data_IF_521380685240
#
_entry.id   IF_521380685240
#
_cell.length_a   1.000
_cell.length_b   1.000
_cell.length_c   1.000
_cell.angle_alpha   90.00
_cell.angle_beta   90.00
_cell.angle_gamma   90.00
#
_symmetry.space_group_name_H-M   'P 1'
#
loop_
_entity.id
_entity.type
_entity.pdbx_description
1 polymer ?
#
# COMPACT_ATOMS: atom_id res chain seq x y z
N UNK A 1 -0.11 -18.99 19.83
CA UNK A 1 -0.99 -19.10 20.70
C UNK A 1 -0.75 -17.86 21.87
N UNK A 2 -1.32 -18.19 22.69
CA UNK A 2 -1.07 -17.02 23.97
C UNK A 2 0.06 -17.42 25.21
N UNK A 3 1.09 -16.55 25.06
CA UNK A 3 2.30 -17.43 26.64
C UNK A 3 0.94 -17.55 27.76
N UNK A 4 0.00 -16.90 28.08
CA UNK A 4 -0.56 -17.57 29.28
C UNK A 4 -0.64 -18.89 29.55
N UNK A 5 -0.89 -19.50 28.25
CA UNK A 5 -1.78 -20.79 28.17
C UNK A 5 -0.35 -21.90 28.61
N UNK A 6 0.41 -21.64 28.13
CA UNK A 6 2.45 -22.41 28.55
C UNK A 6 2.27 -22.22 30.26
N UNK A 7 2.44 -20.77 30.26
CA UNK A 7 2.26 -20.48 31.89
C UNK A 7 1.61 -21.42 32.94
N UNK A 8 0.47 -21.36 32.88
CA UNK A 8 -0.65 -21.89 33.05
C UNK A 8 -0.37 -23.76 33.44
N UNK A 9 -0.35 -24.17 32.17
CA UNK A 9 -0.10 -25.49 32.10
C UNK A 9 1.05 -26.26 33.14
N UNK A 10 2.60 -25.17 32.84
CA UNK A 10 3.48 -25.63 33.28
C UNK A 10 3.08 -25.25 35.44
N UNK A 11 2.58 -24.22 35.26
CA UNK A 11 2.58 -24.16 36.93
C UNK A 11 1.75 -24.95 37.56
N UNK A 12 0.54 -25.66 36.71
CA UNK A 12 -0.44 -27.16 37.08
C UNK A 12 0.51 -28.20 36.95
N UNK A 13 1.20 -28.73 35.84
CA UNK A 13 2.00 -29.55 36.11
C UNK A 13 2.74 -29.35 37.17
N UNK A 14 3.60 -28.68 37.52
CA UNK A 14 4.77 -28.34 38.35
C UNK A 14 3.97 -28.77 40.10
N UNK A 15 2.59 -28.22 40.18
CA UNK A 15 2.00 -28.34 41.27
C UNK A 15 1.04 -29.75 41.13
N UNK A 16 1.08 -30.59 40.43
CA UNK A 16 0.36 -31.78 39.87
C UNK A 16 1.48 -33.09 40.59
N UNK A 17 3.07 -32.58 40.09
CA UNK A 17 4.10 -33.29 39.81
C UNK A 17 4.63 -33.58 41.58
N UNK A 18 4.39 -31.93 42.31
CA UNK A 18 4.89 -31.84 43.74
C UNK A 18 4.35 -32.43 44.58
N UNK A 19 2.84 -32.55 44.24
CA UNK A 19 1.91 -33.52 45.25
C UNK A 19 2.39 -34.61 44.79
N UNK A 20 2.21 -35.53 43.63
CA UNK A 20 2.62 -37.26 43.39
C UNK A 20 3.48 -37.36 44.32
N UNK A 21 5.14 -36.53 44.03
CA UNK A 21 6.49 -36.56 44.35
C UNK A 21 6.36 -36.93 46.29
N UNK A 22 5.50 -35.59 46.71
CA UNK A 22 5.15 -35.43 48.22
C UNK A 22 4.22 -36.80 48.64
N UNK A 23 3.07 -37.39 48.12
CA UNK A 23 2.50 -38.64 48.70
C UNK A 23 3.84 -39.46 48.72
N UNK A 24 4.50 -39.48 47.46
CA UNK A 24 5.50 -40.51 47.84
C UNK A 24 7.25 -40.77 48.66
N UNK A 25 7.06 -39.26 49.30
CA UNK A 25 7.94 -38.75 49.86
C UNK A 25 7.74 -38.17 51.12
N UNK A 26 7.16 -38.89 52.24
CA UNK A 26 6.46 -38.06 53.19
C UNK A 26 7.34 -37.05 53.98
N UNK A 27 8.70 -37.34 53.69
CA UNK A 27 10.03 -36.34 54.98
C UNK A 27 10.19 -35.16 54.09
N UNK A 28 9.40 -35.07 52.58
CA UNK A 28 10.02 -33.95 51.52
C UNK A 28 8.68 -33.19 51.49
N UNK A 29 7.49 -33.75 52.00
CA UNK A 29 5.79 -33.32 51.40
C UNK A 29 5.79 -31.66 52.24
N UNK A 30 6.69 -31.27 53.49
CA UNK A 30 6.72 -29.93 54.12
C UNK A 30 6.83 -28.86 52.80
N UNK A 31 7.90 -29.08 52.07
CA UNK A 31 8.84 -28.22 50.63
C UNK A 31 7.85 -28.41 49.68
N UNK A 32 7.26 -29.38 49.45
CA UNK A 32 6.50 -29.38 47.30
C UNK A 32 5.24 -30.12 48.00
N UNK A 33 4.37 -29.97 48.79
CA UNK A 33 3.39 -30.70 48.85
C UNK A 33 2.04 -29.51 49.04
N UNK A 34 0.81 -29.83 48.85
CA UNK A 34 -0.20 -28.85 48.70
C UNK A 34 0.06 -27.85 50.10
N UNK A 35 0.42 -26.46 49.41
CA UNK A 35 0.16 -25.14 50.11
C UNK A 35 1.74 -25.31 51.01
N UNK A 36 2.77 -24.78 50.43
CA UNK A 36 3.69 -24.59 51.28
C UNK A 36 3.22 -22.64 51.84
N UNK A 37 2.89 -22.67 53.10
CA UNK A 37 2.56 -21.09 53.49
C UNK A 37 3.46 -20.27 53.28
N UNK A 38 4.56 -20.42 52.81
CA UNK A 38 5.20 -19.05 52.45
C UNK A 38 5.01 -18.45 51.07
N UNK A 39 4.65 -17.35 51.33
CA UNK A 39 4.53 -16.32 49.53
C UNK A 39 5.63 -16.47 49.01
N UNK A 40 6.73 -16.42 49.24
CA UNK A 40 8.40 -16.01 48.83
C UNK A 40 8.46 -17.84 47.31
N UNK A 41 8.13 -18.94 48.15
CA UNK A 41 8.43 -20.19 47.54
C UNK A 41 7.74 -19.95 46.76
N UNK A 42 6.38 -19.54 46.64
CA UNK A 42 5.13 -20.06 45.47
C UNK A 42 5.45 -18.52 44.55
N UNK A 43 6.23 -17.76 44.41
CA UNK A 43 6.71 -16.75 43.39
C UNK A 43 7.68 -17.42 43.16
N UNK A 44 8.65 -18.04 43.58
CA UNK A 44 9.75 -18.92 43.05
C UNK A 44 9.25 -19.82 42.06
N UNK A 45 8.22 -20.64 42.31
CA UNK A 45 7.63 -21.82 41.80
C UNK A 45 6.75 -20.87 40.48
N UNK A 46 6.33 -19.37 40.60
CA UNK A 46 5.25 -19.40 39.25
C UNK A 46 6.84 -18.58 38.61
N UNK A 47 7.71 -18.09 39.02
CA UNK A 47 8.56 -18.10 38.19
C UNK A 47 9.25 -18.53 37.30
N UNK A 48 9.46 -19.96 38.22
CA UNK A 48 9.94 -21.56 37.20
C UNK A 48 9.15 -21.80 36.26
N UNK A 49 8.20 -21.55 36.73
CA UNK A 49 6.96 -22.04 35.77
C UNK A 49 6.67 -20.99 34.50
N UNK A 50 6.98 -19.71 34.82
CA UNK A 50 7.37 -18.56 33.57
C UNK A 50 8.31 -18.85 32.86
N UNK A 51 9.21 -19.08 33.57
CA UNK A 51 10.66 -19.76 32.76
C UNK A 51 10.74 -20.58 31.68
N UNK A 52 10.09 -21.54 32.10
CA UNK A 52 10.08 -23.00 31.44
C UNK A 52 8.89 -22.86 30.70
N UNK A 53 7.88 -22.23 30.78
CA UNK A 53 6.82 -22.03 29.85
C UNK A 53 7.05 -21.30 28.42
N UNK A 54 7.84 -20.15 29.01
CA UNK A 54 8.45 -19.77 27.24
C UNK A 54 9.76 -20.55 26.89
N UNK A 55 10.11 -21.33 27.86
CA UNK A 55 11.25 -22.04 26.65
C UNK A 55 9.97 -23.40 25.65
N UNK A 56 9.13 -23.65 26.60
CA UNK A 56 8.58 -24.43 25.73
C UNK A 56 7.59 -24.44 24.93
N UNK A 57 7.11 -22.57 25.24
CA UNK A 57 6.69 -22.08 24.06
C UNK A 57 7.73 -21.58 22.58
N UNK A 58 8.78 -21.39 22.87
CA UNK A 58 9.48 -21.67 22.18
C UNK A 58 9.82 -22.56 21.70
N UNK A 59 10.23 -24.02 21.93
CA UNK A 59 10.77 -25.02 21.37
C UNK A 59 9.24 -24.97 20.54
N UNK A 60 8.33 -25.37 21.13
CA UNK A 60 6.69 -25.42 20.20
C UNK A 60 6.52 -24.47 18.60
N UNK A 61 7.48 -23.35 18.82
CA UNK A 61 7.02 -22.33 17.79
C UNK A 61 7.91 -22.53 16.24
N UNK A 62 8.63 -23.82 16.57
CA UNK A 62 9.23 -24.41 15.33
C UNK A 62 10.12 -23.87 14.44
N UNK A 63 11.19 -23.95 14.74
CA UNK A 63 12.12 -22.83 14.42
C UNK A 63 11.86 -21.58 13.63
N UNK A 64 10.97 -20.46 13.96
CA UNK A 64 10.72 -19.44 12.82
C UNK A 64 12.22 -18.55 12.75
N UNK A 65 13.24 -18.97 13.19
CA UNK A 65 14.20 -18.29 12.67
C UNK A 65 15.74 -18.65 11.67
N UNK A 66 14.63 -19.95 11.23
CA UNK A 66 14.94 -20.64 10.00
C UNK A 66 14.05 -20.18 9.16
N UNK A 67 12.74 -20.47 9.40
CA UNK A 67 11.50 -20.34 8.40
C UNK A 67 11.38 -19.18 7.60
N UNK A 68 11.14 -17.69 9.01
CA UNK A 68 11.39 -16.21 8.38
C UNK A 68 12.87 -15.95 7.47
N UNK A 69 13.81 -16.72 8.03
CA UNK A 69 14.89 -15.95 7.10
C UNK A 69 14.89 -16.21 5.67
N UNK A 70 14.53 -17.49 5.50
CA UNK A 70 14.50 -18.60 3.88
C UNK A 70 12.93 -17.71 3.37
N UNK A 71 12.06 -17.63 4.27
CA UNK A 71 10.47 -16.12 3.65
C UNK A 71 11.31 -14.69 3.25
N UNK A 72 12.39 -14.47 4.35
CA UNK A 72 12.79 -13.10 4.02
C UNK A 72 13.38 -13.41 2.17
N UNK A 73 14.24 -14.15 1.78
CA UNK A 73 14.69 -14.59 0.64
C UNK A 73 13.91 -15.00 -0.26
N UNK A 74 12.46 -15.45 0.18
CA UNK A 74 11.64 -15.82 -1.34
C UNK A 74 10.42 -15.11 -1.42
N UNK A 75 9.78 -14.79 -0.32
CA UNK A 75 8.76 -13.69 0.03
C UNK A 75 8.81 -12.75 0.55
N UNK A 76 9.73 -11.73 0.92
CA UNK A 76 9.65 -10.78 2.21
C UNK A 76 8.77 -10.57 2.27
N UNK A 77 7.74 -9.79 1.06
CA UNK A 77 6.49 -9.25 1.12
C UNK A 77 5.64 -9.37 2.34
N UNK A 78 5.37 -10.66 2.32
CA UNK A 78 4.37 -11.45 3.10
C UNK A 78 4.88 -11.53 4.34
N UNK A 79 6.03 -11.17 4.87
CA UNK A 79 6.39 -10.74 6.65
C UNK A 79 6.02 -9.62 6.85
N UNK A 80 5.88 -8.49 5.72
CA UNK A 80 5.60 -7.35 5.97
C UNK A 80 4.11 -6.85 6.66
N UNK A 81 3.96 -5.91 7.38
CA UNK A 81 2.13 -5.45 7.72
C UNK A 81 2.13 -5.03 6.68
N UNK A 82 0.55 -5.03 6.67
CA UNK A 82 -0.18 -4.12 5.18
C UNK A 82 -0.44 -2.76 6.10
N UNK A 83 0.16 -1.53 4.88
CA UNK A 83 0.25 -0.32 5.26
C UNK A 83 -1.35 -0.03 4.94
N UNK A 84 -1.85 1.20 5.91
CA UNK A 84 -3.16 1.35 5.61
C UNK A 84 -3.16 2.17 3.94
N UNK A 85 -4.45 2.33 2.94
CA UNK A 85 -4.48 3.14 2.34
C UNK A 85 -6.21 3.16 2.19
N UNK A 86 -5.88 4.09 1.30
CA UNK A 86 -7.11 4.98 0.42
C UNK A 86 -7.15 5.47 -0.65
N UNK A 87 -8.33 6.03 -1.19
CA UNK A 87 -8.01 6.83 -2.24
C UNK A 87 -8.36 8.41 -1.89
N UNK A 88 -7.79 8.96 -2.59
CA UNK A 88 -7.54 10.33 -2.60
C UNK A 88 -8.20 11.02 -3.84
N UNK A 89 -9.02 12.13 -3.73
CA UNK A 89 -9.06 13.10 -5.09
C UNK A 89 -8.85 14.31 -5.04
N UNK A 90 -8.68 14.68 -6.23
CA UNK A 90 -8.04 16.03 -6.38
C UNK A 90 -9.26 17.07 -6.73
N UNK A 91 -8.89 17.90 -6.52
CA UNK A 91 -10.36 19.55 -7.40
C UNK A 91 -9.72 19.59 -8.56
N UNK A 92 -10.58 19.94 -9.33
CA UNK A 92 -10.58 20.11 -10.83
C UNK A 92 -9.54 21.73 -10.41
N UNK A 93 -8.66 21.91 -11.40
CA UNK A 93 -8.32 23.32 -11.92
C UNK A 93 -8.79 24.30 -12.01
N UNK A 94 -8.84 25.59 -11.38
CA UNK A 94 -9.72 26.17 -11.45
C UNK A 94 -9.07 27.46 -12.99
N UNK A 95 -7.88 27.33 -13.27
CA UNK A 95 -7.38 28.21 -13.93
C UNK A 95 -7.07 26.91 -15.45
N UNK A 96 -7.42 27.85 -16.82
CA UNK A 96 -7.64 27.16 -17.60
C UNK A 96 -5.75 26.97 -18.61
N UNK A 97 -5.81 26.09 -19.14
CA UNK A 97 -4.44 25.72 -19.41
C UNK A 97 -4.14 23.71 -19.25
N UNK A 98 -2.35 23.85 -19.62
CA UNK A 98 -2.59 22.26 -19.61
C UNK A 98 -2.69 22.01 -18.26
N UNK A 99 -3.01 20.46 -18.30
CA UNK A 99 -3.04 19.37 -16.96
C UNK A 99 -1.56 19.81 -15.97
N UNK A 100 -2.09 19.51 -14.96
CA UNK A 100 -1.17 19.34 -13.65
C UNK A 100 -0.59 17.96 -12.96
N UNK A 101 0.46 17.70 -13.72
CA UNK A 101 0.54 16.70 -13.13
C UNK A 101 1.18 16.29 -11.50
N UNK A 102 0.67 15.69 -10.65
CA UNK A 102 0.68 15.41 -9.44
C UNK A 102 1.49 13.87 -9.11
N UNK A 103 2.88 13.83 -8.95
CA UNK A 103 3.60 12.90 -9.39
C UNK A 103 3.60 11.90 -8.12
N UNK A 104 4.03 10.06 -8.80
CA UNK A 104 3.71 9.40 -7.74
C UNK A 104 4.66 10.02 -6.50
N UNK A 105 4.58 8.78 -5.67
CA UNK A 105 5.17 9.35 -4.17
C UNK A 105 5.26 10.48 -3.51
N UNK A 106 4.44 11.95 -3.91
CA UNK A 106 3.85 13.33 -3.40
C UNK A 106 3.28 12.68 -1.77
N UNK A 107 3.71 13.65 -0.72
CA UNK A 107 3.40 13.10 0.26
C UNK A 107 2.05 14.16 0.69
N UNK A 108 1.37 13.31 1.56
CA UNK A 108 -0.11 14.09 1.57
C UNK A 108 -0.28 13.92 3.13
N UNK A 109 -0.86 14.71 3.99
CA UNK A 109 -0.79 14.41 5.42
C UNK A 109 -2.33 14.57 5.75
N UNK A 110 -2.86 13.55 7.04
CA UNK A 110 -4.11 13.77 7.34
C UNK A 110 -4.79 14.59 8.13
N UNK A 111 -5.68 15.63 8.48
CA UNK A 111 -6.10 15.81 9.67
C UNK A 111 -5.70 14.98 10.68
N UNK A 112 -5.20 15.66 11.80
CA UNK A 112 -5.01 15.10 13.44
C UNK A 112 -5.92 14.08 13.63
N UNK A 113 -5.76 12.60 13.78
CA UNK A 113 -6.43 11.14 14.51
C UNK A 113 -6.05 10.93 15.63
N UNK A 114 -6.32 11.53 17.02
CA UNK A 114 -5.81 11.11 18.07
C UNK A 114 -4.63 12.15 18.11
N UNK A 115 -4.85 13.80 17.81
CA UNK A 115 -3.42 14.10 17.62
C UNK A 115 -1.98 13.77 16.98
N UNK A 116 -2.39 13.03 16.36
CA UNK A 116 -1.23 12.21 15.32
C UNK A 116 -2.08 12.43 13.73
N UNK A 117 -1.16 13.01 13.08
CA UNK A 117 -1.00 13.41 11.73
C UNK A 117 -0.12 12.27 11.15
N UNK A 118 -1.30 11.58 9.91
CA UNK A 118 -0.75 10.49 9.37
C UNK A 118 -0.51 11.05 8.06
N UNK A 119 0.87 10.49 7.70
CA UNK A 119 1.62 10.68 6.39
C UNK A 119 1.35 9.63 5.42
N UNK A 120 0.70 9.98 4.82
CA UNK A 120 0.13 9.53 3.44
C UNK A 120 1.05 9.60 2.01
N UNK A 121 1.46 9.25 0.62
CA UNK A 121 2.23 9.06 -0.43
C UNK A 121 1.17 8.98 -1.43
N UNK A 122 1.00 9.37 -2.78
CA UNK A 122 0.41 9.18 -4.03
C UNK A 122 0.94 7.70 -4.74
N UNK A 123 0.04 7.09 -4.67
CA UNK A 123 0.46 5.62 -5.11
C UNK A 123 0.93 6.06 -6.85
N UNK A 124 0.03 6.66 -7.88
CA UNK A 124 -0.10 6.62 -9.34
C UNK A 124 0.53 8.44 -9.50
N UNK A 125 1.20 8.60 -10.65
CA UNK A 125 0.59 9.65 -11.28
C UNK A 125 -0.34 10.08 -11.75
N UNK A 126 -0.93 11.69 -11.38
CA UNK A 126 -2.48 11.61 -11.80
C UNK A 126 -2.10 13.29 -12.26
N UNK A 127 -2.77 13.38 -13.96
CA UNK A 127 -2.99 14.85 -14.41
C UNK A 127 -4.47 15.17 -13.69
N UNK A 128 -4.13 16.45 -13.26
CA UNK A 128 -5.40 17.32 -12.93
C UNK A 128 -5.43 17.95 -14.31
N UNK A 129 -6.63 18.21 -14.54
CA UNK A 129 -7.73 18.95 -15.47
C UNK A 129 -8.51 19.95 -15.07
N UNK A 130 -8.88 20.99 -15.79
CA UNK A 130 -9.94 22.41 -15.63
C UNK A 130 -11.05 21.77 -16.07
N UNK A 131 -11.27 20.49 -15.87
CA UNK A 131 -12.68 20.20 -16.17
C UNK A 131 -13.26 19.65 -15.39
N UNK A 132 -14.47 19.60 -14.87
CA UNK A 132 -15.23 19.05 -13.81
C UNK A 132 -16.31 17.91 -14.88
N UNK A 133 -16.70 17.06 -13.82
CA UNK A 133 -18.36 15.97 -14.62
C UNK A 133 -19.25 16.35 -14.44
N UNK A 134 -19.87 17.46 -14.73
CA UNK A 134 -21.20 18.29 -14.21
C UNK A 134 -22.64 16.76 -14.18
N UNK A 135 -22.46 15.93 -15.41
CA UNK A 135 -23.77 15.00 -15.08
C UNK A 135 -23.30 14.17 -15.78
N UNK A 136 -23.85 12.52 -15.54
CA UNK A 136 -24.02 11.36 -15.61
C UNK A 136 -25.10 10.84 -15.96
N UNK A 137 -25.60 10.08 -17.01
CA UNK A 137 -27.11 10.13 -17.77
C UNK A 137 -26.59 8.21 -18.20
N UNK A 138 -27.80 7.59 -17.64
CA UNK A 138 -27.47 6.18 -18.57
C UNK A 138 -28.80 5.42 -18.42
N UNK A 139 -28.73 5.16 -20.09
CA UNK A 139 -30.04 4.62 -20.38
C UNK A 139 -29.63 3.35 -20.95
N UNK A 140 -30.45 1.60 -20.72
CA UNK A 140 -30.21 0.81 -21.23
C UNK A 140 -31.78 0.09 -22.19
N UNK A 141 -31.85 -0.29 -23.43
CA UNK A 141 -33.07 -0.05 -24.21
C UNK A 141 -32.39 -1.66 -25.09
N UNK A 142 -33.33 -2.79 -24.69
CA UNK A 142 -32.97 -3.56 -25.41
C UNK A 142 -31.45 -4.66 -24.87
N UNK A 143 -30.33 -4.82 -25.83
CA UNK A 143 -29.69 -5.18 -26.01
C UNK A 143 -28.16 -4.21 -25.93
N UNK A 144 -29.14 -2.62 -25.86
CA UNK A 144 -27.45 -1.89 -26.04
C UNK A 144 -27.58 -0.44 -24.72
N UNK A 145 -26.60 -0.25 -23.95
CA UNK A 145 -26.46 0.36 -22.98
C UNK A 145 -25.85 1.57 -23.61
N UNK A 146 -26.49 3.26 -22.89
CA UNK A 146 -25.07 3.80 -23.24
C UNK A 146 -25.02 4.68 -21.82
N UNK A 147 -23.75 5.41 -21.80
CA UNK A 147 -23.23 5.79 -20.73
C UNK A 147 -22.86 7.43 -21.24
N UNK A 148 -23.28 8.42 -21.15
CA UNK A 148 -23.14 9.81 -21.21
C UNK A 148 -22.80 10.38 -19.95
N UNK A 149 -21.50 10.98 -20.04
CA UNK A 149 -20.46 11.53 -19.44
C UNK A 149 -20.40 13.14 -19.86
N UNK A 150 -21.30 14.25 -19.22
CA UNK A 150 -20.67 15.53 -19.74
C UNK A 150 -19.74 16.36 -18.59
N UNK A 151 -18.27 16.97 -19.45
CA UNK A 151 -17.38 17.41 -18.83
C UNK A 151 -17.77 19.06 -18.93
N UNK A 152 -17.53 19.81 -18.35
CA UNK A 152 -17.48 21.11 -18.35
C UNK A 152 -15.90 21.83 -18.05
N UNK A 153 -15.27 22.97 -18.83
CA UNK A 153 -14.22 23.43 -17.80
C UNK A 153 -14.93 24.28 -16.52
N UNK A 154 -13.96 24.27 -16.00
CA UNK A 154 -14.04 24.64 -14.53
C UNK A 154 -13.80 26.06 -14.73
N UNK A 155 -13.17 26.85 -15.54
CA UNK A 155 -12.24 28.45 -15.64
C UNK A 155 -13.20 29.10 -16.95
N UNK A 156 -12.10 30.21 -17.22
CA UNK A 156 -12.34 31.21 -18.09
C UNK A 156 -11.45 30.63 -18.96
N UNK A 157 -11.53 29.87 -20.63
CA UNK A 157 -10.96 29.41 -21.75
C UNK A 157 -11.74 28.52 -22.17
N UNK A 158 -10.89 27.66 -23.29
CA UNK A 158 -11.79 27.08 -24.34
C UNK A 158 -10.74 25.32 -24.44
N UNK A 159 -11.75 23.84 -24.87
CA UNK A 159 -10.82 22.62 -24.56
C UNK A 159 -9.37 22.41 -25.39
N UNK A 160 -9.38 23.64 -26.30
CA UNK A 160 -7.75 23.75 -27.04
C UNK A 160 -6.58 23.79 -26.13
N UNK A 161 -6.69 24.09 -25.16
CA UNK A 161 -5.62 24.34 -24.18
C UNK A 161 -5.52 23.08 -23.30
N UNK A 162 -6.50 22.31 -23.17
CA UNK A 162 -5.87 21.34 -22.25
C UNK A 162 -4.74 20.36 -22.32
N UNK A 163 -4.25 20.43 -23.81
CA UNK A 163 -2.52 19.31 -23.98
C UNK A 163 -2.50 17.84 -23.49
N UNK A 164 -4.02 17.42 -23.53
CA UNK A 164 -3.83 16.18 -22.69
C UNK A 164 -4.52 15.14 -23.64
N UNK A 165 -3.83 13.98 -24.16
CA UNK A 165 -4.33 12.36 -24.66
C UNK A 165 -5.03 12.14 -24.08
N UNK A 166 -5.56 11.59 -23.06
CA UNK A 166 -6.38 10.79 -22.20
C UNK A 166 -7.01 11.60 -21.09
N UNK A 167 -7.96 10.75 -20.70
CA UNK A 167 -8.77 11.24 -19.26
C UNK A 167 -9.00 9.78 -17.91
N UNK A 168 -8.38 9.99 -17.27
CA UNK A 168 -8.24 8.74 -16.27
C UNK A 168 -9.89 8.84 -15.01
N UNK A 169 -11.09 7.78 -15.78
CA UNK A 169 -12.05 7.26 -14.90
C UNK A 169 -11.60 6.87 -14.08
N UNK A 170 -11.85 6.76 -12.83
CA UNK A 170 -12.54 6.10 -11.53
C UNK A 170 -13.85 5.12 -11.29
N UNK A 171 -14.17 4.60 -11.30
CA UNK A 171 -15.59 3.59 -10.63
C UNK A 171 -15.43 3.61 -8.89
N UNK A 172 -15.82 4.70 -8.59
CA UNK A 172 -16.46 4.85 -7.10
C UNK A 172 -17.57 4.34 -6.42
N UNK A 173 -17.56 4.52 -5.50
CA UNK A 173 -19.14 4.07 -4.45
C UNK A 173 -19.22 2.73 -4.64
N UNK A 174 -20.72 2.56 -4.98
CA UNK A 174 -21.46 0.96 -4.62
C UNK A 174 -20.83 0.00 -5.29
N UNK A 175 -20.31 -1.56 -5.06
CA UNK A 175 -19.06 -2.36 -5.35
C UNK A 175 -19.66 -2.66 -6.66
N UNK A 176 -21.48 -3.23 -6.60
CA UNK A 176 -22.23 -3.53 -8.16
C UNK A 176 -22.09 -2.74 -9.12
N UNK A 177 -22.25 -1.36 -8.88
CA UNK A 177 -22.40 -0.32 -9.83
C UNK A 177 -20.63 -0.33 -10.25
N UNK A 178 -19.75 -0.30 -9.28
CA UNK A 178 -18.44 0.32 -10.15
C UNK A 178 -18.03 -0.96 -10.68
N UNK A 179 -18.00 -2.26 -10.39
CA UNK A 179 -18.06 -3.18 -11.25
C UNK A 179 -18.24 -3.63 -12.56
N UNK A 180 -19.86 -3.31 -12.71
CA UNK A 180 -20.46 -3.66 -13.66
C UNK A 180 -19.79 -2.30 -14.40
N UNK A 181 -19.83 -1.25 -14.36
CA UNK A 181 -18.91 0.37 -15.51
C UNK A 181 -17.63 -0.65 -15.42
N UNK A 182 -17.08 -1.16 -14.88
CA UNK A 182 -15.48 -1.64 -15.09
C UNK A 182 -15.64 -2.81 -16.24
N UNK A 183 -16.30 -3.49 -15.75
CA UNK A 183 -16.48 -5.02 -16.95
C UNK A 183 -17.45 -4.34 -18.26
N UNK A 184 -18.57 -3.29 -18.12
CA UNK A 184 -19.03 -2.85 -19.19
C UNK A 184 -17.68 -2.05 -20.45
N UNK A 185 -16.75 -1.26 -19.61
CA UNK A 185 -15.80 -0.55 -20.21
C UNK A 185 -14.41 -1.49 -21.02
N UNK A 186 -14.71 -2.80 -20.17
CA UNK A 186 -13.20 -3.37 -20.46
C UNK A 186 -13.49 -4.23 -21.44
N UNK A 187 -15.27 -5.13 -21.56
CA UNK A 187 -15.46 -6.17 -22.17
C UNK A 187 -16.83 -5.96 -22.83
N UNK A 188 -17.42 -4.86 -22.74
CA UNK A 188 -19.02 -4.50 -23.38
C UNK A 188 -18.99 -3.36 -24.62
N UNK A 189 -17.95 -2.35 -24.47
CA UNK A 189 -18.06 -1.40 -25.09
C UNK A 189 -17.60 -1.91 -26.61
N UNK A 190 -18.11 -0.70 -27.10
CA UNK A 190 -19.18 -1.20 -28.64
C UNK A 190 -18.27 0.18 -29.67
N UNK A 191 -18.26 1.58 -29.52
CA UNK A 191 -18.04 2.94 -29.48
C UNK A 191 -17.94 3.82 -28.43
N UNK A 192 -17.46 4.68 -28.70
CA UNK A 192 -16.73 6.11 -27.86
C UNK A 192 -17.31 7.15 -28.97
N UNK A 193 -17.71 8.21 -28.52
CA UNK A 193 -18.67 9.32 -29.04
C UNK A 193 -18.19 10.73 -28.51
N UNK A 194 -17.09 11.66 -29.10
CA UNK A 194 -17.54 13.11 -28.21
C UNK A 194 -17.35 14.07 -29.10
N UNK A 195 -18.46 14.31 -28.29
CA UNK A 195 -19.52 15.27 -29.27
C UNK A 195 -19.09 17.20 -28.15
N UNK A 196 -18.94 17.67 -28.99
CA UNK A 196 -18.42 19.34 -28.59
C UNK A 196 -19.83 19.79 -27.62
N UNK A 197 -19.38 20.38 -26.67
CA UNK A 197 -20.10 21.64 -26.11
C UNK A 197 -19.83 22.89 -26.29
N UNK A 198 -20.71 24.38 -26.40
CA UNK A 198 -20.61 25.24 -26.16
C UNK A 198 -20.44 25.87 -24.62
N UNK A 199 -20.54 27.11 -24.41
CA UNK A 199 -20.34 27.42 -22.36
C UNK A 199 -22.19 27.38 -22.24
N UNK A 200 -23.36 27.37 -23.16
CA UNK A 200 -24.32 26.67 -22.38
C UNK A 200 -24.67 25.31 -22.25
N UNK A 201 -23.29 24.58 -22.47
CA UNK A 201 -23.96 22.67 -22.93
C UNK A 201 -24.60 22.44 -24.43
N UNK A 202 -24.78 23.41 -24.72
CA UNK A 202 -25.59 22.80 -26.23
C UNK A 202 -24.47 22.30 -27.07
N UNK A 203 -24.62 21.40 -28.01
CA UNK A 203 -23.68 20.87 -29.07
C UNK A 203 -23.33 22.00 -30.03
N UNK A 204 -22.35 21.85 -30.17
CA UNK A 204 -21.35 22.86 -31.33
C UNK A 204 -21.53 22.16 -32.80
N UNK A 205 -22.25 22.76 -33.68
CA UNK A 205 -22.16 22.38 -35.05
C UNK A 205 -20.86 22.99 -35.92
N UNK A 206 -20.84 22.25 -36.81
CA UNK A 206 -19.93 22.50 -37.51
C UNK A 206 -20.19 23.70 -39.06
N UNK A 207 -19.02 24.09 -40.00
CA UNK A 207 -19.56 24.36 -40.91
C UNK A 207 -20.86 23.95 -41.72
N UNK A 208 -20.73 22.63 -41.90
CA UNK A 208 -21.62 22.11 -42.82
C UNK A 208 -23.22 21.77 -42.26
N UNK A 209 -23.36 22.18 -40.87
CA UNK A 209 -23.77 22.20 -40.50
C UNK A 209 -24.77 21.10 -39.23
N UNK A 210 -23.78 20.35 -39.63
CA UNK A 210 -23.77 18.67 -38.43
C UNK A 210 -22.76 18.75 -36.82
N UNK A 211 -23.54 18.26 -36.11
CA UNK A 211 -23.27 18.34 -34.77
C UNK A 211 -21.53 17.64 -34.73
N UNK A 212 -20.71 18.58 -34.14
CA UNK A 212 -19.07 18.20 -33.81
C UNK A 212 -19.09 17.06 -33.01
N UNK A 213 -19.10 16.35 -33.54
CA UNK A 213 -19.01 14.65 -33.26
C UNK A 213 -17.95 14.00 -33.24
N UNK A 214 -17.36 13.78 -32.91
CA UNK A 214 -15.81 12.34 -32.87
C UNK A 214 -15.77 11.05 -32.46
N UNK A 215 -15.68 9.81 -33.43
CA UNK A 215 -15.67 8.75 -32.86
C UNK A 215 -14.11 8.28 -32.37
N UNK A 216 -14.13 7.70 -31.22
CA UNK A 216 -12.98 6.88 -30.99
C UNK A 216 -13.19 5.73 -30.59
N UNK A 217 -11.92 4.82 -30.89
CA UNK A 217 -11.99 3.87 -31.28
C UNK A 217 -12.22 2.87 -29.54
N UNK A 218 -12.87 1.82 -29.07
CA UNK A 218 -12.76 1.51 -28.31
C UNK A 218 -11.65 0.65 -27.50
N UNK A 219 -10.64 0.47 -28.52
CA UNK A 219 -9.53 -0.63 -27.99
C UNK A 219 -8.24 1.14 -27.60
N UNK A 220 -8.98 2.44 -27.47
CA UNK A 220 -7.90 3.75 -26.75
C UNK A 220 -8.89 3.72 -25.66
N UNK A 221 -9.11 2.61 -24.48
CA UNK A 221 -9.66 2.19 -23.18
C UNK A 221 -8.74 1.20 -22.84
N UNK A 222 -7.66 1.52 -21.92
CA UNK A 222 -6.61 0.59 -21.36
C UNK A 222 -6.85 1.08 -20.10
N UNK A 223 -7.44 -0.73 -19.24
CA UNK A 223 -7.29 -1.09 -17.74
C UNK A 223 -5.92 -0.33 -17.02
N UNK A 224 -6.09 0.08 -15.64
CA UNK A 224 -5.12 0.96 -15.01
C UNK A 224 -5.05 0.24 -13.91
N UNK A 225 -3.84 0.09 -12.85
CA UNK A 225 -3.45 -0.82 -11.66
C UNK A 225 -2.71 -1.57 -12.09
N UNK A 226 -2.25 -1.96 -13.33
CA UNK A 226 -1.32 -3.21 -13.28
C UNK A 226 0.27 -2.83 -13.73
N UNK A 227 0.14 -1.73 -14.26
CA UNK A 227 1.93 -1.19 -14.23
C UNK A 227 3.06 -1.45 -13.08
N UNK A 228 4.11 -1.36 -13.28
CA UNK A 228 5.05 -0.88 -12.30
C UNK A 228 4.99 0.22 -11.73
N UNK A 229 4.97 1.46 -12.37
CA UNK A 229 4.57 2.78 -11.84
C UNK A 229 3.08 3.10 -11.32
N UNK A 230 2.20 1.78 -11.36
CA UNK A 230 1.11 1.72 -10.60
C UNK A 230 1.24 0.45 -9.04
N UNK A 231 2.20 0.97 -8.70
CA UNK A 231 2.15 -0.23 -7.50
C UNK A 231 1.87 0.61 -6.21
N UNK A 232 1.18 -0.25 -5.26
CA UNK A 232 0.61 0.70 -4.10
C UNK A 232 1.98 -0.09 -2.86
N UNK A 233 2.61 -0.89 -2.98
CA UNK A 233 3.40 -1.41 -2.01
C UNK A 233 4.44 -1.20 -2.77
N UNK A 234 6.25 -1.21 -2.32
CA UNK A 234 7.14 -1.40 -2.57
C UNK A 234 7.35 -2.59 -3.00
N UNK A 235 7.61 -3.74 -4.10
CA UNK A 235 7.65 -4.63 -4.41
C UNK A 235 9.00 -5.25 -5.07
N UNK A 236 9.74 -6.21 -4.36
CA UNK A 236 11.11 -6.88 -4.53
C UNK A 236 11.20 -7.33 -5.84
N UNK A 237 12.60 -6.94 -6.91
CA UNK A 237 12.61 -7.46 -7.84
C UNK A 237 12.72 -9.08 -8.16
N UNK A 238 13.41 -9.22 -7.04
CA UNK A 238 13.65 -10.86 -6.81
C UNK A 238 12.22 -11.64 -7.02
N UNK A 239 11.13 -11.16 -6.90
CA UNK A 239 10.14 -11.89 -6.97
C UNK A 239 9.15 -12.22 -8.00
N UNK A 240 8.11 -12.72 -8.20
CA UNK A 240 7.28 -12.92 -9.34
C UNK A 240 6.29 -11.65 -9.26
N UNK A 241 6.21 -11.05 -10.25
CA UNK A 241 5.40 -9.94 -10.10
C UNK A 241 3.51 -9.96 -9.57
N UNK A 242 3.36 -11.31 -10.44
CA UNK A 242 1.71 -11.74 -10.11
C UNK A 242 1.40 -11.79 -8.87
N UNK A 243 2.64 -12.06 -8.05
CA UNK A 243 1.78 -12.10 -6.64
C UNK A 243 1.50 -10.77 -5.66
N UNK A 244 2.59 -9.97 -6.88
CA UNK A 244 1.64 -8.44 -5.78
C UNK A 244 0.34 -8.38 -6.60
N UNK A 245 0.00 -8.90 -7.91
CA UNK A 245 -1.17 -8.35 -7.73
C UNK A 245 -2.34 -8.96 -7.05
N UNK A 246 -2.41 -10.82 -6.58
CA UNK A 246 -3.00 -11.00 -5.43
C UNK A 246 -3.37 -10.42 -4.67
N UNK A 247 -2.36 -10.01 -3.74
CA UNK A 247 -2.04 -9.15 -2.62
C UNK A 247 -2.60 -7.83 -2.72
N UNK A 248 -2.28 -7.30 -3.78
CA UNK A 248 -3.03 -5.52 -3.59
C UNK A 248 -4.52 -5.79 -4.26
N UNK A 249 -5.30 -6.86 -4.83
CA UNK A 249 -6.53 -7.10 -5.00
C UNK A 249 -7.53 -7.41 -3.72
N UNK A 250 -6.49 -8.56 -3.05
CA UNK A 250 -7.15 -8.86 -1.80
C UNK A 250 -7.25 -7.77 -0.42
N UNK A 251 -6.51 -6.67 -0.72
CA UNK A 251 -6.15 -5.88 0.23
C UNK A 251 -6.81 -4.57 0.00
N UNK A 252 -7.04 -4.13 -1.37
CA UNK A 252 -7.62 -2.40 -1.65
C UNK A 252 -7.98 -2.86 -3.59
N UNK A 253 -9.03 -3.37 -3.56
CA UNK A 253 -9.67 -3.92 -4.70
C UNK A 253 -10.00 -2.68 -5.85
N UNK A 254 -10.59 -1.54 -5.20
CA UNK A 254 -10.69 -0.32 -5.88
C UNK A 254 -9.51 0.08 -6.78
N UNK A 255 -8.85 -0.31 -6.31
CA UNK A 255 -7.11 0.07 -6.73
C UNK A 255 -7.29 -0.10 -8.74
N UNK A 256 -8.22 -1.07 -8.64
CA UNK A 256 -8.09 -1.99 -10.14
C UNK A 256 -9.27 -1.30 -11.11
N UNK A 257 -10.26 -0.61 -10.36
CA UNK A 257 -11.31 0.28 -10.90
C UNK A 257 -10.98 1.48 -11.82
N UNK A 258 -9.98 1.75 -12.44
CA UNK A 258 -9.41 2.70 -13.04
C UNK A 258 -9.97 2.04 -14.77
N UNK A 259 -9.77 3.57 -15.39
CA UNK A 259 -9.78 3.07 -16.43
C UNK A 259 -9.07 4.25 -17.75
N UNK A 260 -8.24 4.40 -18.41
CA UNK A 260 -7.83 5.51 -19.21
C UNK A 260 -8.39 5.75 -20.32
N UNK A 261 -9.35 6.62 -20.92
CA UNK A 261 -9.61 6.86 -22.32
C UNK A 261 -8.73 7.77 -23.17
N UNK A 262 -8.18 6.95 -23.87
CA UNK A 262 -7.07 7.74 -24.54
C UNK A 262 -8.00 8.70 -26.16
N UNK A 263 -7.51 9.53 -26.81
CA UNK A 263 -8.62 9.73 -28.13
C UNK A 263 -8.61 11.50 -27.67
N UNK A 264 -8.22 11.98 -26.70
CA UNK A 264 -8.93 13.21 -26.37
C UNK A 264 -8.14 14.44 -27.14
N UNK A 265 -7.13 14.01 -27.90
CA UNK A 265 -5.94 14.49 -28.81
C UNK A 265 -6.58 15.26 -29.67
N UNK A 266 -7.68 14.41 -30.22
CA UNK A 266 -8.67 14.95 -31.64
C UNK A 266 -9.09 16.54 -31.40
N UNK A 267 -9.38 16.87 -29.63
CA UNK A 267 -9.63 18.48 -29.80
C UNK A 267 -7.85 19.22 -30.40
N UNK A 268 -7.19 18.86 -30.74
CA UNK A 268 -6.45 19.44 -31.08
C UNK A 268 -6.26 19.46 -32.88
N UNK A 269 -6.53 18.57 -32.74
CA UNK A 269 -7.20 18.07 -34.55
C UNK A 269 -8.42 19.19 -35.31
N UNK A 270 -8.92 20.03 -33.94
CA UNK A 270 -10.40 20.51 -34.94
C UNK A 270 -10.05 22.25 -35.13
N UNK A 271 -10.38 22.54 -36.32
CA UNK A 271 -10.91 23.97 -36.55
C UNK A 271 -11.00 25.29 -35.29
N UNK A 272 -9.95 25.67 -35.59
CA UNK A 272 -9.36 26.84 -34.54
C UNK A 272 -11.17 27.75 -34.16
N UNK A 273 -11.68 27.76 -34.94
CA UNK A 273 -13.18 28.80 -34.55
C UNK A 273 -13.85 27.70 -33.86
N UNK A 274 -14.27 26.87 -34.46
CA UNK A 274 -14.98 25.97 -33.72
C UNK A 274 -14.38 25.63 -31.68
N UNK A 275 -12.95 25.39 -31.60
CA UNK A 275 -12.00 24.68 -31.02
C UNK A 275 -12.22 26.20 -29.90
N UNK A 276 -12.35 27.38 -30.47
CA UNK A 276 -12.32 28.85 -29.62
C UNK A 276 -13.69 28.83 -28.28
N UNK A 277 -14.79 28.17 -29.43
CA UNK A 277 -15.92 28.25 -28.71
C UNK A 277 -16.57 26.97 -27.60
N UNK A 278 -15.45 26.00 -27.95
CA UNK A 278 -16.06 24.67 -26.88
C UNK A 278 -15.59 24.91 -25.57
N UNK A 279 -16.34 25.05 -24.61
CA UNK A 279 -16.03 24.70 -22.96
C UNK A 279 -16.49 23.69 -22.57
N UNK A 280 -16.42 22.56 -22.84
CA UNK A 280 -17.39 21.41 -22.72
C UNK A 280 -17.18 20.26 -23.89
N UNK A 281 -17.37 19.06 -23.26
CA UNK A 281 -17.79 18.42 -24.52
C UNK A 281 -18.46 16.91 -23.48
N UNK A 282 -19.36 15.96 -24.26
CA UNK A 282 -19.73 14.61 -23.97
C UNK A 282 -19.28 13.67 -24.14
N UNK A 283 -19.01 12.42 -23.46
CA UNK A 283 -18.71 11.48 -23.99
C UNK A 283 -20.25 10.53 -23.80
N UNK A 284 -19.93 9.42 -25.15
CA UNK A 284 -21.44 8.59 -25.03
C UNK A 284 -20.50 7.23 -25.36
N UNK A 285 -20.86 6.49 -24.51
CA UNK A 285 -20.02 5.10 -24.34
C UNK A 285 -21.35 4.39 -24.77
N UNK A 286 -21.18 3.63 -25.96
CA UNK A 286 -21.94 2.42 -25.70
C UNK A 286 -21.77 0.98 -25.76
N UNK A 287 -22.53 0.53 -25.44
CA UNK A 287 -22.35 -0.58 -24.48
C UNK A 287 -23.27 -1.98 -24.72
N UNK A 288 -22.60 -3.16 -24.54
CA UNK A 288 -23.71 -4.43 -24.98
C UNK A 288 -24.01 -4.17 -23.13
N UNK A 289 -25.91 -4.61 -23.04
CA UNK A 289 -26.43 -4.57 -22.02
C UNK A 289 -26.75 -5.77 -21.40
N UNK A 290 -26.55 -6.95 -21.49
CA UNK A 290 -27.32 -8.19 -21.15
C UNK A 290 -27.39 -7.97 -19.93
N UNK A 291 -26.39 -7.90 -19.12
CA UNK A 291 -26.69 -7.43 -17.36
C UNK A 291 -26.51 -6.22 -16.72
N UNK A 292 -26.24 -5.20 -17.88
CA UNK A 292 -26.43 -3.67 -17.09
C UNK A 292 -27.50 -2.84 -17.44
N UNK A 293 -28.90 -3.70 -17.48
CA UNK A 293 -30.29 -2.50 -17.36
C UNK A 293 -30.83 -2.20 -16.09
N UNK A 294 -30.35 -2.95 -14.53
CA UNK A 294 -30.72 -2.13 -13.37
C UNK A 294 -29.83 -1.44 -12.79
N UNK A 295 -28.55 -0.86 -13.62
CA UNK A 295 -27.62 -0.04 -13.27
C UNK A 295 -28.15 1.81 -13.42
N UNK A 296 -27.72 2.28 -12.10
CA UNK A 296 -28.50 3.69 -12.38
C UNK A 296 -26.93 4.15 -11.82
N UNK A 297 -26.03 4.40 -12.62
CA UNK A 297 -24.81 5.22 -11.83
C UNK A 297 -25.20 6.80 -12.25
N UNK A 298 -24.57 7.25 -11.27
CA UNK A 298 -24.51 8.75 -10.95
C UNK A 298 -23.22 9.30 -10.56
N UNK A 299 -23.28 10.83 -10.42
CA UNK A 299 -22.09 11.52 -10.05
C UNK A 299 -20.93 10.99 -9.04
N UNK A 300 -21.77 10.12 -8.23
CA UNK A 300 -21.05 9.95 -7.48
C UNK A 300 -19.98 8.23 -7.44
N UNK A 301 -20.11 7.60 -8.91
CA UNK A 301 -19.91 6.28 -8.87
C UNK A 301 -18.64 6.67 -9.87
N UNK A 302 -18.88 7.72 -10.72
CA UNK A 302 -17.67 8.01 -11.68
C UNK A 302 -16.70 9.52 -11.43
N UNK A 303 -15.88 9.05 -10.89
CA UNK A 303 -14.37 10.32 -10.25
C UNK A 303 -13.43 10.31 -10.80
N UNK A 304 -12.83 12.01 -11.11
CA UNK A 304 -11.96 12.23 -11.78
C UNK A 304 -10.83 12.40 -10.62
N UNK A 305 -9.34 12.74 -11.34
CA UNK A 305 -8.54 13.45 -10.61
C UNK A 305 -8.31 12.02 -9.20
N UNK A 306 -8.38 10.78 -9.21
CA UNK A 306 -8.16 10.37 -7.73
C UNK A 306 -6.73 9.47 -7.83
N UNK A 307 -6.46 9.11 -7.00
CA UNK A 307 -4.92 8.19 -6.87
C UNK A 307 -5.30 7.47 -5.45
N UNK A 308 -4.62 6.17 -5.51
CA UNK A 308 -4.54 5.32 -4.13
C UNK A 308 -3.62 6.29 -3.40
N UNK A 309 -3.67 6.63 -2.27
CA UNK A 309 -2.19 6.62 -1.18
C UNK A 309 -2.30 5.36 -0.27
N UNK A 310 -1.28 5.80 0.06
CA UNK A 310 -0.52 4.61 1.21
C UNK A 310 -0.16 5.30 2.44
N UNK A 311 -0.22 4.82 3.64
CA UNK A 311 0.22 5.06 4.93
C UNK A 311 1.91 4.67 4.90
N UNK A 312 2.74 5.28 3.72
CA UNK A 312 4.37 5.09 4.00
C UNK A 312 4.90 6.71 3.82
N UNK A 313 5.74 6.52 4.65
CA UNK A 313 6.91 7.98 4.42
C UNK A 313 8.57 7.13 4.90
N UNK A 314 9.16 8.26 4.39
CA UNK A 314 10.57 8.03 4.56
C UNK A 314 10.95 9.04 5.74
N UNK A 315 11.67 8.56 6.18
CA UNK A 315 11.89 8.54 8.04
C UNK A 315 13.78 8.16 8.53
N UNK A 316 14.50 8.90 8.75
CA UNK A 316 15.86 8.63 9.67
C UNK A 316 15.20 8.11 10.72
N UNK A 317 15.76 6.69 10.82
CA UNK A 317 15.89 6.33 12.32
C UNK A 317 16.82 6.73 13.62
N UNK A 318 16.53 6.38 14.93
CA UNK A 318 17.83 7.32 15.84
C UNK A 318 19.32 6.14 15.34
N UNK A 319 20.21 6.92 15.78
CA UNK A 319 21.46 6.40 15.66
C UNK A 319 21.41 5.72 16.32
N UNK A 320 22.06 4.09 15.77
CA UNK A 320 22.48 2.66 16.47
C UNK A 320 23.95 2.93 16.68
N UNK A 321 24.79 3.14 18.13
CA UNK A 321 25.68 2.87 18.33
C UNK A 321 25.86 1.01 18.59
N UNK A 322 27.17 1.01 17.78
CA UNK A 322 26.89 -0.72 17.47
C UNK A 322 28.38 -0.84 17.93
N UNK A 323 28.80 -1.25 19.36
CA UNK A 323 30.01 -1.76 19.97
C UNK A 323 29.91 -2.77 20.25
N UNK A 324 29.23 -3.60 20.26
CA UNK A 324 29.14 -5.38 19.72
C UNK A 324 28.45 -6.05 21.30
N UNK A 325 28.19 -5.37 22.28
CA UNK A 325 27.91 -5.49 23.59
C UNK A 325 26.74 -6.13 23.16
N UNK A 326 25.89 -5.62 22.50
CA UNK A 326 24.89 -6.49 21.70
C UNK A 326 24.38 -7.61 20.67
N UNK A 327 23.96 -8.37 20.42
CA UNK A 327 23.76 -8.88 19.27
C UNK A 327 22.73 -8.04 18.16
N UNK A 328 22.02 -7.64 18.68
CA UNK A 328 20.63 -6.85 18.33
C UNK A 328 20.52 -5.69 18.74
N UNK A 329 19.96 -4.63 17.82
CA UNK A 329 19.77 -3.76 18.14
C UNK A 329 18.10 -2.70 17.86
N UNK A 330 17.66 -2.24 18.40
CA UNK A 330 16.51 -2.13 18.14
C UNK A 330 16.15 -0.70 17.48
N UNK A 331 15.53 -1.13 16.29
CA UNK A 331 15.35 0.08 15.17
C UNK A 331 14.42 0.78 15.99
N UNK A 332 14.48 2.14 15.87
CA UNK A 332 13.18 3.07 16.72
C UNK A 332 13.17 4.15 14.98
N UNK A 333 12.21 4.82 15.11
CA UNK A 333 11.53 5.72 14.29
C UNK A 333 12.54 7.44 14.61
N UNK A 334 13.29 8.41 14.29
CA UNK A 334 13.49 9.30 14.43
C UNK A 334 12.79 10.09 15.49
N UNK A 335 11.63 10.22 15.00
CA UNK A 335 10.78 11.84 15.17
C UNK A 335 9.93 11.21 15.50
N UNK A 336 8.86 10.52 15.13
CA UNK A 336 7.92 9.71 15.79
C UNK A 336 7.92 8.78 16.92
N UNK A 337 7.37 8.82 18.07
CA UNK A 337 8.03 7.96 19.26
C UNK A 337 7.10 6.85 19.06
N UNK A 338 7.52 5.62 19.50
CA UNK A 338 7.34 4.29 19.29
C UNK A 338 5.91 4.15 19.44
N UNK A 339 5.21 5.15 19.39
CA UNK A 339 3.40 4.27 20.15
C UNK A 339 2.47 5.24 18.65
N UNK A 340 3.64 5.98 17.54
CA UNK A 340 3.20 6.76 16.02
C UNK A 340 3.46 6.17 15.08
N UNK A 341 4.55 5.50 14.91
CA UNK A 341 5.29 4.48 14.23
C UNK A 341 5.49 3.14 14.00
N UNK A 342 5.59 2.65 13.52
CA UNK A 342 6.19 1.53 12.83
C UNK A 342 7.23 1.41 11.41
N UNK A 343 8.11 0.50 11.86
CA UNK A 343 9.00 0.20 10.68
C UNK A 343 8.12 -0.40 9.76
N UNK A 344 8.02 -0.15 8.21
CA UNK A 344 7.92 -0.98 7.48
C UNK A 344 8.86 -2.06 6.41
N UNK A 345 10.18 -1.08 6.26
CA UNK A 345 11.07 -1.59 5.48
C UNK A 345 12.64 -0.61 5.70
N UNK A 346 13.88 -1.38 6.21
CA UNK A 346 15.20 -0.56 5.78
C UNK A 346 15.64 -0.47 4.40
N UNK A 347 15.40 0.51 3.84
CA UNK A 347 16.10 0.91 2.90
C UNK A 347 17.65 1.06 2.34
N UNK A 348 17.88 1.69 3.72
CA UNK A 348 19.64 1.83 3.76
C UNK A 348 19.83 2.21 5.11
N UNK A 349 21.66 1.33 5.12
CA UNK A 349 22.01 1.13 6.31
C UNK A 349 23.54 2.01 5.74
N UNK A 350 23.87 3.25 6.99
CA UNK A 350 24.91 3.57 6.90
C UNK A 350 25.77 3.84 8.08
N UNK A 351 27.22 3.05 8.05
CA UNK A 351 27.67 3.55 9.66
C UNK A 351 28.62 4.85 9.38
N UNK A 352 29.12 5.54 10.46
CA UNK A 352 30.41 6.43 10.52
C UNK A 352 31.23 6.05 11.01
N UNK A 353 32.56 5.53 10.98
CA UNK A 353 33.71 5.00 11.45
C UNK A 353 34.46 6.56 12.07
N UNK A 354 34.92 6.58 13.38
CA UNK A 354 35.78 6.91 13.75
C UNK A 354 37.20 7.42 13.54
N UNK A 355 38.07 8.65 13.25
CA UNK A 355 39.19 8.30 13.01
C UNK A 355 39.79 8.79 11.15
N UNK A 356 38.66 9.17 10.47
CA UNK A 356 38.48 9.94 8.79
C UNK A 356 38.63 9.23 8.28
N UNK A 357 38.20 7.67 8.45
CA UNK A 357 37.30 6.49 7.66
C UNK A 357 36.54 7.00 6.89
N UNK A 358 35.14 7.96 7.02
CA UNK A 358 34.43 8.23 6.45
C UNK A 358 32.91 7.22 6.52
N UNK A 359 32.32 7.73 5.88
CA UNK A 359 30.63 6.71 5.82
C UNK A 359 31.01 5.25 5.41
N UNK A 360 30.65 4.01 5.74
CA UNK A 360 30.81 3.29 4.88
C UNK A 360 28.95 2.91 4.84
N UNK A 361 28.97 2.06 3.71
CA UNK A 361 27.64 1.55 3.44
C UNK A 361 27.77 -0.20 4.15
N UNK A 362 26.46 -0.05 4.38
CA UNK A 362 26.16 -1.87 4.69
C UNK A 362 25.29 -2.37 3.54
N UNK A 363 25.17 -3.83 3.53
CA UNK A 363 24.42 -4.23 2.55
C UNK A 363 23.79 -5.26 3.38
N UNK A 364 22.42 -5.52 3.19
CA UNK A 364 21.53 -6.46 3.46
C UNK A 364 22.20 -7.90 3.51
N UNK A 365 22.49 -8.77 4.51
CA UNK A 365 22.47 -9.65 4.31
C UNK A 365 22.08 -10.97 3.14
N UNK A 366 20.96 -11.14 3.18
CA UNK A 366 20.06 -11.62 2.15
C UNK A 366 20.45 -11.50 0.32
N UNK A 367 20.90 -9.99 0.71
CA UNK A 367 21.49 -9.74 -1.05
C UNK A 367 22.75 -10.60 -1.72
N UNK A 368 23.49 -11.03 -0.40
CA UNK A 368 24.77 -11.99 -0.76
C UNK A 368 26.55 -10.75 -1.63
N UNK A 369 25.64 -9.96 -1.74
CA UNK A 369 27.25 -9.11 -2.05
C UNK A 369 28.41 -8.93 -0.45
N UNK A 370 27.76 -9.41 0.19
CA UNK A 370 28.84 -9.51 0.93
C UNK A 370 30.36 -10.82 0.71
N UNK A 371 29.54 -11.75 0.39
CA UNK A 371 30.08 -12.50 -0.24
C UNK A 371 31.14 -12.89 -1.26
N UNK A 372 32.48 -13.50 -1.13
CA UNK A 372 33.41 -13.09 -2.10
C UNK A 372 33.50 -14.11 -3.30
N UNK A 373 32.20 -15.04 -2.99
CA UNK A 373 32.15 -16.03 -4.50
C UNK A 373 31.16 -15.28 -5.30
N UNK A 374 30.66 -14.10 -4.78
CA UNK A 374 29.72 -13.55 -6.13
C UNK A 374 30.93 -11.79 -6.16
N UNK A 375 30.77 -11.82 -7.66
CA UNK A 375 31.52 -10.77 -8.13
C UNK A 375 31.46 -9.03 -8.01
N UNK A 376 31.20 -9.48 -6.22
CA UNK A 376 31.16 -8.03 -6.15
C UNK A 376 32.34 -7.55 -5.19
N UNK A 377 32.07 -6.01 -5.01
CA UNK A 377 33.50 -5.63 -3.87
C UNK A 377 33.02 -6.34 -2.80
N UNK A 378 34.27 -7.07 -2.40
CA UNK A 378 34.57 -8.38 -1.31
C UNK A 378 35.15 -7.30 -0.10
N UNK A 379 34.01 -8.40 0.75
CA UNK A 379 34.28 -7.99 2.53
C UNK A 379 33.27 -6.39 2.79
N UNK A 380 32.45 -5.85 1.68
CA UNK A 380 31.37 -5.60 2.17
C UNK A 380 30.63 -5.46 3.49
N UNK A 381 30.74 -4.86 4.57
CA UNK A 381 29.57 -5.05 5.98
C UNK A 381 28.40 -4.99 5.76
N UNK A 382 27.82 -6.08 6.25
CA UNK A 382 26.60 -6.25 5.98
C UNK A 382 25.69 -6.47 7.65
N UNK A 383 24.24 -6.47 7.30
CA UNK A 383 23.31 -6.25 8.17
C UNK A 383 22.04 -7.43 7.67
N UNK A 384 21.62 -7.97 8.81
CA UNK A 384 20.07 -8.33 8.93
C UNK A 384 19.04 -7.74 9.30
N UNK A 385 18.09 -7.93 9.40
CA UNK A 385 16.71 -7.58 9.74
C UNK A 385 15.66 -8.39 10.21
N UNK A 386 15.31 -8.36 11.70
CA UNK A 386 14.39 -9.00 12.11
C UNK A 386 13.25 -8.60 12.73
N UNK A 387 11.93 -9.40 12.73
CA UNK A 387 10.70 -8.77 12.99
C UNK A 387 10.36 -9.83 13.83
N UNK A 388 10.06 -9.43 15.82
CA UNK A 388 9.46 -9.79 16.48
C UNK A 388 8.60 -9.19 17.07
N UNK A 389 7.32 -9.96 17.74
CA UNK A 389 6.30 -9.75 18.33
C UNK A 389 6.44 -8.45 19.33
N UNK A 390 6.14 -6.79 19.37
CA UNK A 390 6.39 -5.94 20.21
C UNK A 390 5.74 -6.65 21.92
N UNK A 391 6.71 -6.70 23.13
CA UNK A 391 6.73 -6.90 24.13
C UNK A 391 5.49 -6.03 24.85
N UNK A 392 5.87 -4.35 24.26
CA UNK A 392 5.25 -3.57 24.96
C UNK A 392 4.31 -2.75 24.34
N UNK A 393 4.30 -3.34 22.93
CA UNK A 393 2.64 -2.48 22.11
C UNK A 393 2.20 -3.48 21.27
N UNK A 394 1.36 -3.07 20.68
CA UNK A 394 0.58 -3.56 19.68
C UNK A 394 1.37 -3.96 18.47
N UNK A 395 2.02 -5.02 17.55
CA UNK A 395 2.88 -4.74 16.38
C UNK A 395 4.14 -5.76 16.73
N UNK A 396 5.05 -5.25 15.27
CA UNK A 396 6.38 -5.87 15.48
C UNK A 396 7.46 -4.98 15.95
N UNK A 397 8.33 -4.91 16.28
CA UNK A 397 9.68 -4.38 16.61
C UNK A 397 10.32 -4.80 15.77
N UNK A 398 11.32 -4.09 14.89
CA UNK A 398 12.18 -4.28 14.27
C UNK A 398 13.88 -4.10 15.14
N UNK A 399 14.81 -5.31 14.55
CA UNK A 399 15.75 -5.28 15.36
C UNK A 399 16.89 -5.21 14.02
N UNK A 400 18.22 -4.92 14.20
CA UNK A 400 19.24 -4.83 13.73
C UNK A 400 20.08 -5.64 13.97
N UNK A 401 20.95 -6.09 12.96
CA UNK A 401 22.49 -6.99 13.88
C UNK A 401 23.36 -6.74 12.85
N UNK A 402 24.44 -6.74 13.22
CA UNK A 402 25.68 -6.25 12.12
C UNK A 402 26.96 -7.45 12.57
N UNK A 403 27.86 -7.74 11.40
CA UNK A 403 28.49 -8.43 11.70
C UNK A 403 29.78 -7.17 12.13
N UNK A 404 30.25 -7.13 13.28
CA UNK A 404 31.47 -6.78 13.78
C UNK A 404 32.66 -7.49 13.85
N UNK A 405 32.58 -8.88 13.53
CA UNK A 405 34.08 -9.45 13.44
C UNK A 405 35.14 -8.85 13.28
N UNK A 406 34.74 -8.16 12.04
CA UNK A 406 35.51 -8.03 11.07
C UNK A 406 37.26 -6.39 12.37
N UNK A 407 36.08 -6.04 13.01
CA UNK A 407 36.67 -4.55 13.65
C UNK A 407 37.43 -5.48 15.40
N UNK A 408 37.07 -6.41 15.49
CA UNK A 408 37.69 -7.07 16.21
C UNK A 408 39.29 -7.49 16.73
N UNK A 409 40.52 -7.01 15.13
CA UNK A 409 41.19 -7.28 15.67
C UNK A 409 42.35 -5.69 15.46
N UNK A 410 41.83 -4.69 16.71
CA UNK A 410 42.97 -3.87 17.45
C UNK A 410 42.54 -3.78 18.74
#
# INVERSE_FOLDING_TARGET
MSFNHYYQDELMALRQSGRRFSDRNPALAPFLGQGSQDPDVERLLEGFAFLTGRLRQKLDDDLPELTHSLMQLLWPNYMRPLPAMSMLQFEPLVACGPGLIVERDTPVESDPVNGLTCQFRTCFPTEVLPLRLTRVSYSASGEAATLALRLEMTGEGHLGELKSDRLRLHFAGDRYVSQMLYLGFMRKLKNIRLLLLDGHSKPLVTADGQTAEFSISPDNVKPVGFAEEEALIPYPLNTFRGYRYLQEYFCFPEKFLFVDVHGLDVIQSIDRELVTRSRGFQWVFDMRCEDMQGLRPTLEHIKLYCTPVVNLFKQDAVPIQADARQDEYLLMPGHYGSDGCGVYSVDKVTGWQPGGKGYKNYVPFESFEHDPAVDVESNSPYYSVRHRHSILQEGLDTFLSFDLRGDRKN
#
